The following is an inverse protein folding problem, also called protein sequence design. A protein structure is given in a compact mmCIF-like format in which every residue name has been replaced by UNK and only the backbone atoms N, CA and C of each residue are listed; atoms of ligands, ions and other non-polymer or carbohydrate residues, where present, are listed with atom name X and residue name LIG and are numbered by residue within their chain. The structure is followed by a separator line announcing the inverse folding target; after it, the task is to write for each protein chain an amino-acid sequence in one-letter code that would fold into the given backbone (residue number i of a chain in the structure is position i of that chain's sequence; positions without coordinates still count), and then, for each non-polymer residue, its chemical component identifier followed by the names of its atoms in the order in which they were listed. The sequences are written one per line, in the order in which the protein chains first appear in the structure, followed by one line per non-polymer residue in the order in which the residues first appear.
data_IF_438893837682
#
_entry.id   IF_438893837682
#
_cell.length_a   1.000
_cell.length_b   1.000
_cell.length_c   1.000
_cell.angle_alpha   90.00
_cell.angle_beta   90.00
_cell.angle_gamma   90.00
#
_symmetry.space_group_name_H-M   'P 1'
#
loop_
_entity.id
_entity.type
_entity.pdbx_description
1 polymer ?
#
# COMPACT_ATOMS: atom_id res chain seq x y z
N UNK A 1 6.40 -24.24 -13.37
CA UNK A 1 6.04 -23.90 -14.50
C UNK A 1 4.14 -23.48 -14.64
N UNK A 2 3.79 -24.15 -13.91
CA UNK A 2 1.90 -23.51 -13.72
C UNK A 2 2.23 -22.39 -12.63
N UNK A 3 2.75 -22.58 -11.67
CA UNK A 3 2.65 -21.12 -10.52
C UNK A 3 3.58 -19.76 -11.23
N UNK A 4 4.55 -19.38 -11.66
CA UNK A 4 4.98 -19.03 -12.87
C UNK A 4 4.41 -18.40 -13.40
N UNK A 5 3.08 -19.59 -14.27
CA UNK A 5 1.81 -18.63 -15.33
C UNK A 5 0.94 -18.45 -14.23
N UNK A 6 0.14 -18.42 -13.34
CA UNK A 6 -0.74 -17.53 -12.40
C UNK A 6 -0.49 -16.35 -12.10
N UNK A 7 1.40 -16.72 -11.20
CA UNK A 7 1.42 -15.00 -11.22
C UNK A 7 1.41 -13.71 -12.54
N UNK A 8 1.96 -14.46 -13.35
CA UNK A 8 1.85 -13.31 -14.76
C UNK A 8 0.65 -12.83 -15.16
N UNK A 9 -0.34 -13.92 -14.88
CA UNK A 9 -2.01 -14.00 -14.93
C UNK A 9 -2.43 -12.77 -14.23
N UNK A 10 -2.00 -13.21 -12.57
CA UNK A 10 -2.49 -11.80 -11.79
C UNK A 10 -1.61 -10.65 -11.78
N UNK A 11 -0.60 -10.58 -12.09
CA UNK A 11 0.30 -9.14 -12.50
C UNK A 11 -0.88 -8.65 -13.64
N UNK A 12 -0.88 -9.56 -15.01
CA UNK A 12 -1.76 -8.52 -15.79
C UNK A 12 -2.93 -8.34 -15.23
N UNK A 13 -3.85 -9.11 -14.76
CA UNK A 13 -5.34 -8.44 -14.07
C UNK A 13 -5.01 -7.34 -12.88
N UNK A 14 -3.82 -7.22 -12.46
CA UNK A 14 -3.55 -6.11 -11.17
C UNK A 14 -2.80 -5.00 -12.73
N UNK A 15 -2.28 -5.08 -12.96
CA UNK A 15 -2.00 -3.91 -14.34
C UNK A 15 -3.52 -3.05 -14.83
N UNK A 16 -4.37 -4.19 -15.44
CA UNK A 16 -5.69 -3.71 -16.48
C UNK A 16 -6.48 -3.10 -15.35
N UNK A 17 -6.28 -3.82 -13.64
CA UNK A 17 -7.37 -2.67 -12.67
C UNK A 17 -6.83 -1.49 -12.64
N UNK A 18 -5.34 -1.24 -12.63
CA UNK A 18 -4.64 -0.06 -12.21
C UNK A 18 -4.73 1.15 -13.48
N UNK A 19 -4.57 -0.20 -14.80
CA UNK A 19 -5.22 1.00 -15.91
C UNK A 19 -6.95 1.67 -16.19
N UNK A 20 -7.39 1.20 -15.50
CA UNK A 20 -9.45 0.73 -15.77
C UNK A 20 -9.98 2.52 -15.11
N UNK A 21 -10.58 3.23 -16.15
CA UNK A 21 -10.93 4.63 -16.10
C UNK A 21 -11.18 4.73 -14.68
N UNK A 22 -12.23 3.93 -13.82
CA UNK A 22 -12.39 3.76 -12.69
C UNK A 22 -11.23 4.53 -11.36
N UNK A 23 -10.20 4.01 -11.98
CA UNK A 23 -9.02 4.29 -11.03
C UNK A 23 -8.39 5.47 -12.14
N UNK A 24 -7.68 5.74 -12.86
CA UNK A 24 -7.71 6.33 -13.56
C UNK A 24 -7.73 7.87 -13.69
N UNK A 25 -9.30 7.88 -13.64
CA UNK A 25 -10.08 9.08 -13.97
C UNK A 25 -10.32 10.02 -12.69
N UNK A 26 -9.93 10.85 -12.40
CA UNK A 26 -9.81 11.92 -10.75
C UNK A 26 -10.95 12.15 -10.68
N UNK A 27 -12.00 12.57 -11.45
CA UNK A 27 -13.50 13.03 -10.91
C UNK A 27 -14.26 11.45 -10.53
N UNK A 28 -14.17 10.48 -11.59
CA UNK A 28 -14.95 9.04 -11.11
C UNK A 28 -14.20 8.40 -9.47
N UNK A 29 -12.77 8.80 -9.30
CA UNK A 29 -12.12 8.83 -7.89
C UNK A 29 -12.54 9.61 -7.09
N UNK A 30 -12.62 10.76 -7.51
CA UNK A 30 -13.69 11.62 -6.16
C UNK A 30 -14.72 11.25 -6.35
N UNK A 31 -15.83 10.51 -6.96
CA UNK A 31 -17.41 9.89 -6.57
C UNK A 31 -17.16 8.41 -5.88
N UNK A 32 -16.01 7.77 -6.15
CA UNK A 32 -15.90 7.27 -5.18
C UNK A 32 -15.27 6.97 -3.55
N UNK A 33 -14.21 8.17 -3.39
CA UNK A 33 -14.01 8.17 -2.28
C UNK A 33 -15.39 9.16 -1.82
N UNK A 34 -16.00 9.94 -2.07
CA UNK A 34 -17.01 10.29 -1.96
C UNK A 34 -18.23 9.54 -0.92
N UNK A 35 -18.52 8.37 -2.28
CA UNK A 35 -19.60 7.36 -1.86
C UNK A 35 -19.39 6.26 -0.32
N UNK A 36 -17.64 6.15 -0.37
CA UNK A 36 -17.22 5.10 0.97
C UNK A 36 -16.71 6.23 2.45
N UNK A 37 -16.56 7.56 2.28
CA UNK A 37 -16.51 8.54 3.37
C UNK A 37 -18.52 8.93 4.33
N UNK A 38 -18.64 8.99 2.80
CA UNK A 38 -20.32 9.38 3.78
C UNK A 38 -21.07 9.23 4.88
N UNK A 39 -20.48 7.49 4.93
CA UNK A 39 -21.55 6.56 6.31
C UNK A 39 -21.44 7.17 7.44
N UNK A 40 -20.40 8.24 8.16
CA UNK A 40 -19.69 8.31 9.63
C UNK A 40 -20.39 9.85 10.49
N UNK A 41 -20.56 10.49 9.66
CA UNK A 41 -20.79 12.00 10.58
C UNK A 41 -21.80 13.12 9.89
N UNK A 42 -22.75 13.13 10.75
CA UNK A 42 -23.79 14.14 11.16
C UNK A 42 -23.49 15.29 10.97
N UNK A 43 -22.32 15.53 11.82
CA UNK A 43 -21.75 16.95 12.65
C UNK A 43 -20.87 17.56 12.37
N UNK A 44 -20.22 17.33 10.96
CA UNK A 44 -19.32 17.90 9.84
C UNK A 44 -19.53 18.96 9.15
N UNK A 45 -19.01 20.48 9.60
CA UNK A 45 -18.82 21.40 8.25
C UNK A 45 -18.94 20.80 6.97
N UNK A 46 -20.05 21.47 6.15
CA UNK A 46 -19.81 21.03 4.49
C UNK A 46 -18.81 21.43 4.39
N UNK A 47 -17.93 22.29 3.84
CA UNK A 47 -16.55 22.86 4.17
C UNK A 47 -15.77 21.99 4.24
N UNK A 48 -15.73 21.43 5.18
CA UNK A 48 -14.70 20.20 5.40
C UNK A 48 -14.42 19.32 5.18
N UNK A 49 -15.73 18.84 5.25
CA UNK A 49 -15.98 17.39 4.28
C UNK A 49 -15.36 17.56 3.21
N UNK A 50 -15.76 18.66 2.28
CA UNK A 50 -15.04 18.33 0.82
C UNK A 50 -13.78 18.62 0.67
N UNK A 51 -12.88 19.33 1.67
CA UNK A 51 -11.23 19.35 1.90
C UNK A 51 -11.02 18.20 2.51
N UNK A 52 -12.01 17.18 3.32
CA UNK A 52 -11.20 15.90 3.30
C UNK A 52 -11.60 15.03 2.05
N UNK A 53 -12.62 15.01 1.31
CA UNK A 53 -12.99 14.20 0.52
C UNK A 53 -11.53 14.59 -0.65
N UNK A 54 -11.06 16.09 -0.94
CA UNK A 54 -10.06 16.35 -2.20
C UNK A 54 -8.93 15.33 -1.69
N UNK A 55 -8.48 15.81 -0.11
CA UNK A 55 -7.27 15.38 0.20
C UNK A 55 -7.06 14.15 -0.04
N UNK A 56 -8.06 13.15 0.48
CA UNK A 56 -8.09 11.51 0.46
C UNK A 56 -8.03 11.32 -0.99
N UNK A 57 -8.81 11.67 -1.98
CA UNK A 57 -8.62 11.80 -3.41
C UNK A 57 -7.21 12.12 -3.91
N UNK A 58 -6.48 13.17 -3.35
CA UNK A 58 -4.99 13.01 -4.13
C UNK A 58 -4.18 12.33 -3.42
N UNK A 59 -4.94 11.79 -1.91
CA UNK A 59 -3.59 10.87 -1.72
C UNK A 59 -3.83 9.13 -2.19
N UNK A 60 -5.17 8.93 -2.71
CA UNK A 60 -5.38 7.67 -3.12
C UNK A 60 -4.77 8.09 -4.60
N UNK A 61 -4.85 9.29 -5.18
CA UNK A 61 -4.44 9.29 -6.83
C UNK A 61 -2.77 9.01 -6.92
N UNK A 62 -2.45 9.81 -5.65
CA UNK A 62 -0.99 9.40 -6.01
C UNK A 62 -0.17 8.15 -5.69
N UNK A 63 -0.98 7.27 -4.61
CA UNK A 63 -1.07 6.01 -4.24
C UNK A 63 -0.90 5.05 -5.34
N UNK A 64 -2.22 5.27 -6.58
CA UNK A 64 -2.15 4.79 -7.67
C UNK A 64 -1.53 4.78 -8.78
N UNK A 65 -1.07 6.46 -8.74
CA UNK A 65 0.25 6.66 -9.48
C UNK A 65 1.00 5.98 -9.29
N UNK A 66 2.01 5.59 -8.15
CA UNK A 66 2.88 5.33 -7.49
C UNK A 66 2.95 3.13 -7.82
N UNK A 67 1.34 3.01 -7.76
CA UNK A 67 1.59 1.18 -8.07
C UNK A 67 1.81 0.78 -9.55
N UNK A 68 0.99 2.27 -10.28
CA UNK A 68 1.61 2.18 -12.31
C UNK A 68 2.76 2.32 -12.49
N UNK A 69 3.55 2.91 -11.60
CA UNK A 69 4.79 3.58 -11.68
C UNK A 69 6.01 1.98 -11.53
N UNK A 70 5.27 0.91 -10.99
CA UNK A 70 5.88 -0.39 -10.72
C UNK A 70 5.67 -1.17 -11.91
N UNK A 71 4.69 -0.78 -12.30
CA UNK A 71 4.22 -2.37 -14.05
C UNK A 71 4.89 -1.88 -14.78
N UNK A 72 5.69 -0.95 -15.34
CA UNK A 72 6.25 -1.10 -16.74
C UNK A 72 7.65 -1.88 -16.79
N UNK A 73 7.21 -2.92 -17.93
CA UNK A 73 8.06 -3.87 -18.48
C UNK A 73 8.86 -2.96 -19.71
N UNK A 74 9.89 -2.14 -19.10
CA UNK A 74 10.91 -2.14 -20.53
C UNK A 74 10.09 -0.83 -21.52
N UNK A 75 8.97 -0.62 -21.56
CA UNK A 75 8.40 0.46 -22.65
C UNK A 75 9.25 1.84 -22.24
N UNK A 76 10.56 2.40 -23.21
CA UNK A 76 10.33 3.82 -23.23
C UNK A 76 9.55 4.85 -22.85
N UNK A 77 8.99 4.97 -21.67
CA UNK A 77 8.27 5.72 -21.13
C UNK A 77 8.66 6.90 -20.35
N UNK A 78 8.79 7.97 -20.34
CA UNK A 78 9.81 9.20 -20.02
C UNK A 78 8.91 9.92 -18.98
N UNK A 79 7.85 8.90 -17.90
CA UNK A 79 7.68 9.37 -16.76
C UNK A 79 8.48 9.92 -15.35
N UNK A 80 8.34 10.64 -14.68
CA UNK A 80 9.36 10.88 -13.81
C UNK A 80 9.38 10.18 -12.43
N UNK A 81 8.97 8.96 -12.34
CA UNK A 81 8.44 7.92 -11.33
C UNK A 81 8.92 6.34 -11.38
N UNK A 82 9.47 6.21 -12.47
CA UNK A 82 10.02 4.77 -13.21
C UNK A 82 11.51 4.51 -12.58
N UNK A 83 11.77 4.98 -11.44
CA UNK A 83 12.94 4.65 -11.33
C UNK A 83 13.10 3.64 -10.13
N UNK A 84 12.05 2.13 -10.28
CA UNK A 84 11.93 1.25 -9.59
C UNK A 84 13.12 -0.07 -10.24
N UNK A 85 14.44 0.24 -9.09
CA UNK A 85 14.96 -1.11 -9.80
C UNK A 85 14.54 -2.26 -8.68
N UNK A 86 15.08 -3.69 -9.47
CA UNK A 86 14.72 -4.99 -8.94
C UNK A 86 15.53 -5.44 -8.28
N UNK A 87 14.91 -6.06 -7.25
CA UNK A 87 16.27 -6.09 -5.83
C UNK A 87 15.49 -8.17 -5.76
N UNK A 88 14.48 -8.69 -5.65
CA UNK A 88 14.44 -9.54 -5.56
C UNK A 88 12.97 -9.83 -6.93
N UNK A 89 12.83 -11.01 -7.42
CA UNK A 89 11.55 -11.45 -8.25
C UNK A 89 11.82 -13.04 -8.09
N UNK A 90 10.81 -13.27 -7.33
CA UNK A 90 10.74 -15.23 -7.33
C UNK A 90 9.55 -15.63 -7.33
N UNK A 91 8.97 -16.88 -7.44
CA UNK A 91 8.02 -17.11 -8.12
C UNK A 91 6.55 -16.89 -6.63
N UNK A 92 6.64 -15.97 -6.05
CA UNK A 92 5.72 -15.86 -4.77
C UNK A 92 5.87 -14.38 -4.86
N UNK A 93 6.51 -13.82 -4.58
CA UNK A 93 6.59 -11.99 -4.56
C UNK A 93 7.93 -11.48 -5.00
N UNK A 94 7.79 -10.12 -6.01
CA UNK A 94 8.58 -8.85 -6.20
C UNK A 94 8.84 -8.40 -5.35
N UNK A 95 10.69 -8.12 -5.47
CA UNK A 95 10.43 -6.87 -4.72
C UNK A 95 11.38 -5.53 -5.27
N UNK A 96 10.78 -4.57 -5.08
CA UNK A 96 11.37 -3.03 -5.69
C UNK A 96 11.90 -2.68 -4.92
N UNK A 97 13.03 -1.14 -5.19
CA UNK A 97 13.18 -0.05 -4.28
C UNK A 97 13.38 1.01 -5.58
N UNK A 98 13.40 2.35 -4.53
CA UNK A 98 13.86 3.44 -5.29
C UNK A 98 14.19 4.35 -4.46
N UNK A 99 14.73 5.38 -4.61
CA UNK A 99 14.92 6.30 -4.30
C UNK A 99 13.90 7.00 -3.49
N UNK A 100 13.91 7.18 -1.73
CA UNK A 100 12.91 7.49 -1.07
C UNK A 100 12.86 9.06 -1.43
N UNK A 101 12.05 9.95 -0.74
CA UNK A 101 11.13 11.60 -0.83
C UNK A 101 12.73 11.99 -1.04
N UNK A 102 12.73 13.16 -1.52
CA UNK A 102 13.99 14.04 -1.92
C UNK A 102 14.48 14.85 -0.16
N UNK A 103 16.03 14.60 -0.72
CA UNK A 103 16.30 15.50 0.95
C UNK A 103 16.38 13.95 2.31
N UNK A 104 15.74 13.28 1.92
CA UNK A 104 15.94 11.80 3.09
C UNK A 104 17.25 10.44 2.37
N UNK A 105 18.17 10.41 3.07
CA UNK A 105 18.90 9.52 3.02
C UNK A 105 18.24 7.62 3.03
N UNK A 106 17.00 7.45 2.86
CA UNK A 106 16.32 6.91 2.50
C UNK A 106 15.38 6.46 0.94
N UNK A 107 15.37 4.67 1.09
CA UNK A 107 14.50 4.44 -0.10
C UNK A 107 13.12 3.84 0.36
N UNK A 108 12.49 3.75 -1.04
CA UNK A 108 11.26 2.85 -0.49
C UNK A 108 11.48 2.06 -1.40
N UNK A 109 10.88 0.57 -0.36
CA UNK A 109 10.50 -0.29 -1.26
C UNK A 109 8.77 -0.67 -1.09
N UNK A 110 8.95 -1.36 -2.50
CA UNK A 110 7.95 -2.23 -2.53
C UNK A 110 7.63 -3.57 -2.60
N UNK A 111 6.76 -4.21 -2.32
CA UNK A 111 6.58 -6.07 -2.08
C UNK A 111 5.54 -5.77 -3.21
N UNK A 112 5.37 -7.02 -4.09
CA UNK A 112 4.37 -7.46 -4.53
C UNK A 112 4.67 -8.57 -4.52
N UNK A 113 3.02 -9.17 -4.09
CA UNK A 113 2.73 -10.83 -4.19
C UNK A 113 1.54 -11.53 -4.24
N UNK A 114 1.20 -12.29 -4.19
CA UNK A 114 -0.22 -12.86 -4.06
C UNK A 114 -0.95 -13.65 -2.64
N UNK A 115 -1.97 -13.77 -2.47
CA UNK A 115 -2.45 -14.18 -1.14
C UNK A 115 -3.67 -14.85 -1.31
N UNK A 116 -3.47 -16.29 -1.09
CA UNK A 116 -4.74 -17.15 -1.47
C UNK A 116 -5.52 -17.24 -0.21
N UNK A 117 -6.36 -16.47 -0.45
CA UNK A 117 -7.48 -16.24 0.69
C UNK A 117 -8.42 -14.74 0.28
N UNK A 118 -9.82 -15.41 0.78
CA UNK A 118 -10.71 -14.01 0.65
C UNK A 118 -10.24 -12.28 0.80
N UNK A 119 -10.34 -11.58 0.08
CA UNK A 119 -10.37 -10.19 0.21
C UNK A 119 -10.68 -9.68 1.30
N UNK A 120 -11.58 -9.85 2.20
CA UNK A 120 -12.07 -9.09 3.08
C UNK A 120 -11.16 -9.73 4.36
N UNK A 121 -10.60 -11.14 4.56
CA UNK A 121 -9.71 -11.84 4.59
C UNK A 121 -8.56 -11.57 5.19
N UNK A 122 -8.05 -10.91 3.71
CA UNK A 122 -6.65 -10.32 3.29
C UNK A 122 -6.59 -8.80 3.78
N UNK A 123 -7.85 -8.09 3.89
CA UNK A 123 -7.53 -6.70 3.87
C UNK A 123 -7.60 -6.90 5.66
N UNK A 124 -8.06 -7.44 6.41
CA UNK A 124 -8.51 -7.56 7.93
C UNK A 124 -6.75 -7.96 8.74
N UNK A 125 -6.31 -8.73 7.58
CA UNK A 125 -4.49 -9.28 8.45
C UNK A 125 -3.67 -8.24 8.02
N UNK A 126 -4.16 -7.47 6.55
CA UNK A 126 -3.05 -5.84 6.71
C UNK A 126 -3.36 -5.23 7.68
N UNK A 127 -4.54 -5.15 8.51
CA UNK A 127 -4.89 -3.77 8.88
C UNK A 127 -4.61 -3.75 10.26
N UNK A 128 -4.94 -5.13 10.96
CA UNK A 128 -4.58 -5.06 12.31
C UNK A 128 -3.11 -5.24 12.75
N UNK A 129 -2.68 -4.65 13.66
CA UNK A 129 -1.11 -4.89 13.49
C UNK A 129 -0.70 -5.64 14.89
N UNK A 130 -1.90 -6.00 15.69
CA UNK A 130 -2.17 -7.15 16.54
C UNK A 130 -1.73 -8.19 16.11
N UNK A 131 -2.12 -8.40 14.93
CA UNK A 131 -2.13 -9.67 14.23
C UNK A 131 -0.47 -9.86 13.02
N UNK A 132 0.03 -9.12 13.19
CA UNK A 132 1.25 -8.83 12.46
C UNK A 132 2.22 -9.76 12.46
N UNK A 133 2.58 -9.82 14.19
CA UNK A 133 3.41 -11.04 15.01
C UNK A 133 2.81 -12.32 14.16
N UNK A 134 1.82 -12.52 13.96
CA UNK A 134 1.35 -14.04 13.58
C UNK A 134 1.53 -14.49 11.67
N UNK A 135 1.55 -12.82 11.03
CA UNK A 135 1.20 -13.24 9.81
C UNK A 135 2.63 -12.62 8.98
N UNK A 136 2.84 -11.43 9.45
CA UNK A 136 4.04 -10.76 8.69
C UNK A 136 5.17 -11.93 8.09
N UNK A 137 5.45 -12.06 7.39
CA UNK A 137 6.92 -12.80 7.15
C UNK A 137 8.00 -12.54 7.58
N UNK A 138 8.48 -13.25 8.59
CA UNK A 138 9.29 -12.69 9.59
C UNK A 138 10.81 -13.22 9.42
N UNK A 139 10.79 -13.47 7.84
CA UNK A 139 12.59 -13.55 7.30
C UNK A 139 12.64 -13.24 6.14
N UNK A 140 11.89 -12.70 5.02
CA UNK A 140 11.82 -12.39 3.34
C UNK A 140 12.25 -11.67 2.98
N UNK A 141 11.47 -10.25 3.04
CA UNK A 141 11.51 -8.99 3.34
C UNK A 141 10.14 -8.60 4.10
N UNK A 142 10.68 -7.45 5.23
CA UNK A 142 11.94 -6.71 5.06
C UNK A 142 12.68 -7.74 6.04
N UNK A 143 14.20 -7.07 6.15
CA UNK A 143 15.06 -8.10 6.83
C UNK A 143 14.89 -7.59 8.67
N UNK A 144 13.66 -7.46 9.13
CA UNK A 144 13.82 -7.22 10.12
C UNK A 144 12.07 -8.21 10.60
N UNK A 145 12.53 -8.26 11.72
CA UNK A 145 11.37 -9.21 13.01
C UNK A 145 10.81 -8.34 13.67
N UNK A 146 9.45 -8.61 13.56
CA UNK A 146 8.10 -8.01 14.61
C UNK A 146 8.52 -8.68 15.56
N UNK A 147 8.95 -8.24 16.98
CA UNK A 147 9.31 -8.44 18.30
C UNK A 147 7.59 -8.92 18.85
N UNK A 148 6.89 -7.50 19.35
CA UNK A 148 5.79 -7.21 19.41
C UNK A 148 4.96 -6.15 18.90
N UNK A 149 3.16 -6.49 18.70
CA UNK A 149 2.78 -5.26 18.14
C UNK A 149 1.53 -5.44 19.09
N UNK A 150 0.78 -3.97 19.36
CA UNK A 150 -0.04 -3.97 20.20
C UNK A 150 -0.99 -2.06 19.74
N UNK A 151 -1.97 -2.14 19.80
CA UNK A 151 -2.88 -1.17 19.39
C UNK A 151 -3.22 -0.84 21.05
N UNK A 152 -2.67 0.25 20.93
CA UNK A 152 -2.84 1.98 21.79
C UNK A 152 -3.77 2.52 21.97
N UNK A 153 -4.45 2.53 20.47
CA UNK A 153 -5.94 3.40 20.23
C UNK A 153 -6.62 2.54 18.86
N UNK A 154 -8.12 2.82 19.18
CA UNK A 154 -8.94 2.67 17.71
C UNK A 154 -9.23 4.21 17.48
N UNK A 155 -9.24 5.24 16.56
CA UNK A 155 -9.57 6.06 16.46
C UNK A 155 -11.08 5.69 15.24
N UNK A 156 -11.04 5.04 14.49
CA UNK A 156 -12.47 4.85 14.06
C UNK A 156 -12.03 3.28 12.80
N UNK A 157 -13.23 2.80 12.58
CA UNK A 157 -12.98 2.21 11.30
C UNK A 157 -12.12 2.22 10.17
N UNK A 158 -10.79 1.48 10.12
CA UNK A 158 -9.55 1.85 9.45
C UNK A 158 -8.88 2.95 9.74
N UNK A 159 -8.80 3.30 10.98
CA UNK A 159 -7.62 4.06 11.58
C UNK A 159 -7.52 3.72 13.50
N UNK A 160 -6.10 3.54 13.51
CA UNK A 160 -5.68 3.05 15.22
C UNK A 160 -4.38 3.68 14.76
N UNK A 161 -3.96 3.71 16.18
CA UNK A 161 -2.53 4.03 16.53
C UNK A 161 -1.89 2.46 17.82
N UNK A 162 -0.33 2.31 16.64
CA UNK A 162 -0.10 0.81 17.21
C UNK A 162 1.34 1.12 17.37
N UNK A 163 1.63 0.33 18.64
CA UNK A 163 3.08 0.48 18.88
C UNK A 163 3.62 -1.10 18.21
N UNK A 164 4.88 -0.68 17.46
CA UNK A 164 5.90 -2.07 16.89
C UNK A 164 7.39 -1.58 17.47
N UNK A 165 7.35 -3.23 18.20
CA UNK A 165 9.14 -3.28 18.07
C UNK A 165 9.52 -4.37 17.48
N UNK A 166 10.45 -4.24 16.83
CA UNK A 166 11.56 -4.85 15.94
C UNK A 166 12.84 -5.05 16.56
N UNK A 167 13.47 -6.43 16.20
CA UNK A 167 14.71 -6.19 16.39
C UNK A 167 15.60 -5.25 16.05
N UNK A 168 16.78 -5.66 16.97
CA UNK A 168 18.07 -4.06 17.27
C UNK A 168 18.45 -3.57 15.85
N UNK A 169 18.49 -4.55 14.69
CA UNK A 169 18.76 -4.06 13.15
C UNK A 169 18.33 -3.22 12.41
N UNK A 170 16.93 -2.06 12.53
CA UNK A 170 16.70 -1.39 11.89
C UNK A 170 16.05 -0.07 12.50
N UNK A 171 15.41 0.95 11.69
CA UNK A 171 14.91 2.05 12.38
C UNK A 171 13.58 2.22 11.00
N UNK A 172 12.05 2.07 11.16
CA UNK A 172 11.43 2.34 10.35
C UNK A 172 9.99 2.63 10.76
N UNK A 173 9.45 3.84 10.09
CA UNK A 173 8.33 4.24 10.50
C UNK A 173 7.07 3.99 8.93
N UNK A 174 6.31 3.04 10.61
CA UNK A 174 5.23 2.47 9.97
C UNK A 174 4.33 3.91 10.09
N UNK A 175 3.54 4.40 8.46
CA UNK A 175 2.45 4.94 8.62
C UNK A 175 1.30 4.09 7.99
N UNK A 176 0.19 3.91 8.73
CA UNK A 176 -0.80 2.91 8.81
C UNK A 176 -2.26 4.31 7.81
N UNK A 177 -2.09 4.46 6.31
CA UNK A 177 -3.17 4.58 5.81
C UNK A 177 -3.72 4.13 5.23
N UNK A 178 -5.09 4.11 5.25
CA UNK A 178 -5.84 3.42 4.67
C UNK A 178 -5.27 2.22 3.49
N UNK A 179 -4.95 0.87 3.82
CA UNK A 179 -4.82 -0.45 3.05
C UNK A 179 -3.40 -0.39 2.68
N UNK A 180 -2.57 0.11 3.22
CA UNK A 180 -0.97 0.16 2.91
C UNK A 180 -0.01 0.50 4.09
N UNK A 181 0.84 -0.53 4.59
CA UNK A 181 1.77 -0.53 5.46
C UNK A 181 3.32 0.09 4.82
N UNK A 182 2.87 1.52 4.49
CA UNK A 182 4.70 1.85 4.02
C UNK A 182 5.20 2.12 5.08
N UNK A 183 6.53 1.20 5.01
CA UNK A 183 7.53 1.24 5.66
C UNK A 183 8.67 2.15 4.85
N UNK A 184 9.00 2.99 5.39
CA UNK A 184 10.00 3.78 5.02
C UNK A 184 10.93 3.80 5.94
N UNK A 185 12.42 3.25 5.40
CA UNK A 185 13.60 2.37 5.76
C UNK A 185 14.81 3.45 5.43
#
# INVERSE_FOLDING_TARGET
MEKKRKIMQYRERLDRTLASDDLTNVEILKKLVKSQLLPSSELEDEGYKEKLIERKTAEISNFLDMLRSASDDGGLSNTPHNDWKLKQDSDEFRVMYRQGLEGTPFHTMLVEGFVDGPVDVCLCISWQTSLYKKWWPQSTIPTFKILSSECLQKVQIGEQISLVRKDEGFVASVYEGSCSALLSV
#
